data_IF_612930601450
#
_entry.id   IF_612930601450
#
_cell.length_a   1.000
_cell.length_b   1.000
_cell.length_c   1.000
_cell.angle_alpha   90.00
_cell.angle_beta   90.00
_cell.angle_gamma   90.00
#
_symmetry.space_group_name_H-M   'P 1'
#
loop_
_entity.id
_entity.type
_entity.pdbx_description
1 polymer ?
#
# COMPACT_ATOMS: atom_id res chain seq x y z
N UNK A 1 -37.88 -40.24 20.44
CA UNK A 1 -37.51 -40.83 19.86
C UNK A 1 -35.61 -40.10 19.61
N UNK A 2 -34.71 -40.23 20.09
CA UNK A 2 -33.98 -39.74 20.44
C UNK A 2 -32.92 -40.43 19.19
N UNK A 3 -32.68 -39.12 18.56
CA UNK A 3 -31.42 -39.58 17.75
C UNK A 3 -29.76 -38.90 18.09
N UNK A 4 -29.21 -39.76 18.01
CA UNK A 4 -27.84 -39.76 18.81
C UNK A 4 -26.97 -39.06 18.10
N UNK A 5 -26.17 -38.09 18.01
CA UNK A 5 -25.04 -37.57 17.13
C UNK A 5 -23.77 -38.39 17.59
N UNK A 6 -23.11 -39.04 16.17
CA UNK A 6 -22.28 -39.54 15.71
C UNK A 6 -21.21 -38.49 15.84
N UNK A 7 -20.11 -38.43 16.68
CA UNK A 7 -18.82 -37.55 16.67
C UNK A 7 -18.24 -38.17 15.74
N UNK A 8 -18.13 -37.31 14.45
CA UNK A 8 -16.94 -37.18 13.50
C UNK A 8 -15.55 -37.44 13.97
N UNK A 9 -14.62 -38.45 13.76
CA UNK A 9 -13.07 -38.57 13.91
C UNK A 9 -12.35 -38.01 13.02
N UNK A 10 -11.60 -36.84 13.47
CA UNK A 10 -10.82 -35.88 12.91
C UNK A 10 -9.75 -36.58 13.03
N UNK A 11 -9.10 -37.32 11.57
CA UNK A 11 -7.63 -37.86 12.29
C UNK A 11 -6.80 -36.91 11.45
N UNK A 12 -6.36 -36.49 12.76
CA UNK A 12 -5.42 -35.55 13.05
C UNK A 12 -3.86 -36.25 11.83
N UNK A 13 -4.01 -36.30 10.71
CA UNK A 13 -2.78 -36.58 9.49
C UNK A 13 -2.01 -35.44 10.83
N UNK A 14 -0.76 -35.41 11.59
CA UNK A 14 1.01 -34.97 12.01
C UNK A 14 1.85 -35.18 10.58
N UNK A 15 1.27 -34.51 9.74
CA UNK A 15 2.25 -34.31 9.15
C UNK A 15 3.09 -32.73 9.71
N UNK A 16 4.48 -33.39 10.11
CA UNK A 16 5.65 -32.55 10.56
C UNK A 16 6.03 -31.40 9.56
N UNK A 17 5.02 -30.63 8.73
CA UNK A 17 5.75 -29.42 8.34
C UNK A 17 6.21 -27.72 9.78
N UNK A 18 7.32 -28.27 9.33
CA UNK A 18 8.64 -27.49 9.95
C UNK A 18 7.45 -25.92 9.65
N UNK A 19 6.82 -25.51 10.76
CA UNK A 19 7.08 -24.26 10.55
C UNK A 19 7.65 -23.26 10.87
N UNK A 20 8.12 -22.43 9.75
CA UNK A 20 8.75 -21.59 9.62
C UNK A 20 8.65 -20.39 10.66
N UNK A 21 9.57 -20.53 11.51
CA UNK A 21 10.19 -19.09 11.98
C UNK A 21 10.55 -18.05 12.26
N UNK A 22 9.54 -16.78 12.20
CA UNK A 22 10.64 -15.73 11.01
C UNK A 22 11.14 -15.22 12.57
N UNK A 23 12.63 -14.41 12.72
CA UNK A 23 12.92 -13.33 14.06
C UNK A 23 12.18 -12.19 13.40
N UNK A 24 12.37 -11.16 15.05
CA UNK A 24 11.35 -10.14 15.08
C UNK A 24 11.70 -9.14 14.16
N UNK A 25 13.37 -9.35 13.67
CA UNK A 25 13.92 -8.64 12.82
C UNK A 25 13.23 -8.88 11.10
N UNK A 26 12.85 -9.84 11.31
CA UNK A 26 12.41 -10.13 9.58
C UNK A 26 11.32 -9.77 9.68
N UNK A 27 10.06 -9.96 10.75
CA UNK A 27 9.00 -9.19 11.26
C UNK A 27 8.67 -7.82 10.88
N UNK A 28 9.99 -7.09 11.37
CA UNK A 28 10.09 -5.33 11.12
C UNK A 28 10.13 -4.88 9.72
N UNK A 29 11.06 -5.75 9.60
CA UNK A 29 11.75 -5.54 8.04
C UNK A 29 10.58 -5.51 6.91
N UNK A 30 9.91 -6.80 7.43
CA UNK A 30 8.05 -6.71 6.36
C UNK A 30 7.47 -5.94 6.13
N UNK A 31 7.43 -4.83 7.04
CA UNK A 31 6.91 -3.63 7.54
C UNK A 31 6.97 -2.30 6.70
N UNK A 32 8.23 -2.64 5.77
CA UNK A 32 8.79 -1.29 5.21
C UNK A 32 8.74 -1.70 3.61
N UNK A 33 8.39 -0.68 2.85
CA UNK A 33 8.18 -0.26 1.39
C UNK A 33 9.43 0.85 1.28
N UNK A 34 10.29 0.36 0.34
CA UNK A 34 11.50 1.66 -0.06
C UNK A 34 11.44 1.58 -1.39
N UNK A 35 11.25 3.25 -1.93
CA UNK A 35 12.31 3.70 -3.26
C UNK A 35 14.19 3.12 -2.59
N UNK A 36 14.46 3.00 -4.00
CA UNK A 36 15.78 3.06 -4.61
C UNK A 36 16.53 3.65 -5.54
N UNK A 37 17.20 3.94 -6.09
CA UNK A 37 18.50 4.37 -7.25
C UNK A 37 18.31 3.48 -7.94
N UNK A 38 19.12 3.57 -9.37
CA UNK A 38 19.26 2.84 -10.17
C UNK A 38 18.07 1.93 -10.94
N UNK A 39 18.50 1.19 -12.26
CA UNK A 39 17.70 0.54 -12.96
C UNK A 39 18.19 -0.70 -13.08
N UNK A 40 18.93 -1.02 -12.00
CA UNK A 40 19.66 -2.84 -11.49
C UNK A 40 19.66 -2.72 -9.86
N UNK A 41 19.74 -4.46 -9.74
CA UNK A 41 20.24 -4.04 -8.25
C UNK A 41 21.55 -3.78 -7.62
N UNK A 42 21.85 -2.85 -6.99
CA UNK A 42 22.95 -2.00 -6.47
C UNK A 42 23.57 -2.70 -5.31
N UNK A 43 24.39 -2.64 -4.82
CA UNK A 43 25.38 -3.48 -3.53
C UNK A 43 24.37 -2.52 -2.35
N UNK A 44 24.16 -1.61 -2.68
CA UNK A 44 23.44 -0.57 -1.38
C UNK A 44 22.09 -1.35 -1.08
N UNK A 45 21.07 -1.40 -2.68
CA UNK A 45 19.94 -2.24 -2.63
C UNK A 45 20.06 -3.98 -1.92
N UNK A 46 20.85 -4.40 -2.13
CA UNK A 46 21.63 -6.15 -2.13
C UNK A 46 22.02 -5.79 -0.49
N UNK A 47 22.44 -4.81 0.40
CA UNK A 47 22.64 -4.88 1.69
C UNK A 47 21.38 -4.63 2.55
N UNK A 48 20.86 -3.42 1.90
CA UNK A 48 19.00 -3.42 2.62
C UNK A 48 18.59 -4.50 2.20
N UNK A 49 18.38 -5.53 1.58
CA UNK A 49 17.51 -6.65 1.53
C UNK A 49 17.68 -7.69 2.83
N UNK A 50 19.12 -7.72 2.35
CA UNK A 50 20.05 -9.12 3.17
C UNK A 50 19.52 -8.43 5.27
N UNK A 51 20.24 -7.39 5.25
CA UNK A 51 20.09 -6.64 6.50
C UNK A 51 18.97 -6.24 7.20
N UNK A 52 17.91 -5.64 6.80
CA UNK A 52 17.05 -5.06 7.33
C UNK A 52 15.47 -6.01 6.35
N UNK A 53 15.64 -6.85 5.63
CA UNK A 53 14.58 -7.92 5.11
C UNK A 53 13.36 -7.27 4.97
N UNK A 54 13.66 -6.10 3.93
CA UNK A 54 12.41 -5.19 3.93
C UNK A 54 11.39 -6.16 2.70
N UNK A 55 10.19 -5.57 3.23
CA UNK A 55 9.16 -6.43 2.74
C UNK A 55 8.48 -5.76 1.08
N UNK A 56 8.97 -4.65 0.75
CA UNK A 56 8.66 -4.05 -0.67
C UNK A 56 9.75 -3.12 -1.24
N UNK A 57 9.23 -3.19 -3.02
CA UNK A 57 9.98 -1.65 -3.25
C UNK A 57 8.83 -1.38 -4.08
N UNK A 58 9.43 -0.25 -4.44
CA UNK A 58 8.84 0.98 -5.14
C UNK A 58 9.25 1.38 -6.10
N UNK A 59 8.71 1.09 -7.73
CA UNK A 59 9.49 2.36 -8.54
C UNK A 59 9.06 3.24 -8.82
N UNK A 60 9.91 4.21 -9.32
CA UNK A 60 9.77 5.64 -9.40
C UNK A 60 10.70 5.95 -10.69
N UNK A 61 10.08 6.39 -12.18
CA UNK A 61 10.75 7.19 -12.71
C UNK A 61 11.83 8.08 -12.51
N UNK A 62 12.02 8.93 -11.81
CA UNK A 62 12.76 10.01 -11.68
C UNK A 62 13.75 9.49 -10.89
N UNK A 63 13.76 7.90 -10.20
CA UNK A 63 14.93 7.24 -9.50
C UNK A 63 15.31 6.41 -10.82
N UNK A 64 14.63 5.42 -11.00
CA UNK A 64 15.18 4.12 -11.92
C UNK A 64 15.38 4.47 -13.28
N UNK A 65 15.06 6.02 -13.66
CA UNK A 65 14.71 6.38 -15.09
C UNK A 65 14.20 5.91 -15.61
N UNK A 66 13.60 6.02 -17.24
CA UNK A 66 12.37 5.31 -18.13
C UNK A 66 13.48 3.67 -18.37
N UNK A 67 13.01 2.79 -17.50
CA UNK A 67 12.80 1.78 -17.49
C UNK A 67 11.75 0.97 -18.63
N UNK A 68 11.94 0.19 -19.75
CA UNK A 68 11.67 -0.80 -20.67
C UNK A 68 11.01 -1.61 -20.11
N UNK A 69 9.90 -2.24 -20.74
CA UNK A 69 9.27 -3.48 -19.98
C UNK A 69 10.18 -4.63 -19.68
N UNK A 70 11.19 -5.18 -20.58
CA UNK A 70 12.61 -6.19 -19.96
C UNK A 70 13.22 -5.77 -19.25
N UNK A 71 13.24 -4.37 -18.82
CA UNK A 71 14.02 -3.82 -17.94
C UNK A 71 13.51 -3.92 -16.35
N UNK A 72 12.41 -3.70 -16.73
CA UNK A 72 11.08 -3.48 -15.38
C UNK A 72 11.36 -4.97 -15.25
N UNK A 73 11.23 -6.64 -15.91
CA UNK A 73 10.62 -7.40 -15.49
C UNK A 73 12.24 -8.40 -15.10
N UNK A 74 13.28 -7.76 -15.37
CA UNK A 74 14.68 -7.96 -14.82
C UNK A 74 15.46 -7.89 -13.59
N UNK A 75 15.33 -6.68 -13.55
CA UNK A 75 14.93 -5.82 -11.90
C UNK A 75 14.10 -6.38 -11.27
N UNK A 76 12.70 -6.83 -11.32
CA UNK A 76 12.01 -7.45 -10.49
C UNK A 76 11.87 -8.66 -10.32
N UNK A 77 12.84 -9.59 -11.17
CA UNK A 77 13.23 -11.04 -11.04
C UNK A 77 14.64 -10.64 -9.92
N UNK A 78 15.73 -10.01 -10.56
CA UNK A 78 16.71 -10.07 -9.32
C UNK A 78 16.10 -9.31 -8.41
N UNK A 79 15.28 -8.77 -7.55
CA UNK A 79 14.95 -8.49 -6.57
C UNK A 79 14.08 -9.49 -6.01
N UNK A 80 13.44 -10.29 -6.31
CA UNK A 80 12.70 -11.68 -5.89
C UNK A 80 13.73 -12.74 -5.46
N UNK A 81 14.90 -12.49 -6.56
CA UNK A 81 15.91 -13.98 -6.14
C UNK A 81 16.73 -14.12 -5.16
N UNK A 82 16.85 -12.80 -4.12
CA UNK A 82 17.30 -12.49 -2.90
C UNK A 82 16.02 -14.04 -1.99
N UNK A 83 17.01 -14.31 -1.06
CA UNK A 83 16.39 -15.31 -0.10
C UNK A 83 15.87 -14.46 0.85
N UNK A 84 14.70 -15.35 1.60
CA UNK A 84 13.83 -14.97 2.82
C UNK A 84 12.52 -14.81 2.01
N UNK A 85 11.87 -13.75 2.44
CA UNK A 85 10.48 -13.47 2.11
C UNK A 85 10.45 -12.32 1.15
N UNK A 86 9.49 -13.53 -0.58
CA UNK A 86 9.40 -12.71 -1.41
C UNK A 86 8.63 -11.40 -1.29
N UNK A 87 9.10 -10.20 -1.98
CA UNK A 87 8.97 -8.34 -1.64
C UNK A 87 7.66 -8.29 -2.95
N UNK A 88 7.07 -7.22 -2.10
CA UNK A 88 6.17 -6.22 -2.68
C UNK A 88 6.95 -5.46 -3.92
N UNK A 89 6.55 -5.57 -4.95
CA UNK A 89 6.62 -4.68 -6.27
C UNK A 89 5.90 -3.40 -6.32
N UNK A 90 5.92 -2.80 -6.19
CA UNK A 90 4.89 -1.61 -6.03
C UNK A 90 5.42 -0.41 -7.40
N UNK A 91 3.99 0.13 -8.06
CA UNK A 91 4.30 1.49 -8.83
C UNK A 91 2.78 2.55 -8.48
N UNK A 92 3.45 3.63 -9.04
CA UNK A 92 2.07 4.17 -9.43
C UNK A 92 1.60 4.97 -10.79
N UNK A 93 0.72 3.66 -11.47
CA UNK A 93 -0.01 3.42 -12.40
C UNK A 93 -0.74 4.20 -12.68
N UNK A 94 -1.70 5.34 -12.07
CA UNK A 94 -2.78 5.84 -12.32
C UNK A 94 -3.02 5.71 -13.64
N UNK A 95 -2.00 7.14 -14.72
CA UNK A 95 -2.27 6.76 -16.12
C UNK A 95 -2.35 8.47 -16.33
N UNK A 96 -2.12 9.11 -17.04
CA UNK A 96 -2.08 10.39 -17.53
C UNK A 96 -0.62 10.76 -17.45
N UNK A 97 -0.28 12.28 -15.96
CA UNK A 97 1.19 12.50 -16.05
C UNK A 97 0.96 11.67 -14.73
N UNK A 98 0.78 11.02 -13.70
CA UNK A 98 1.67 9.68 -13.09
C UNK A 98 1.42 7.92 -13.82
N UNK A 99 2.51 8.19 -14.40
CA UNK A 99 2.00 6.85 -15.46
C UNK A 99 3.64 6.50 -15.44
N UNK A 100 4.29 5.66 -14.53
CA UNK A 100 5.93 5.20 -13.82
C UNK A 100 6.51 4.76 -15.02
N UNK A 101 5.61 3.74 -15.84
CA UNK A 101 5.79 3.11 -16.68
C UNK A 101 5.25 3.52 -18.04
N UNK A 102 5.90 3.87 -18.77
CA UNK A 102 6.01 4.03 -20.35
C UNK A 102 6.53 3.54 -21.62
N UNK A 103 7.79 3.25 -21.16
CA UNK A 103 8.53 2.55 -22.34
C UNK A 103 8.53 1.06 -22.25
N UNK A 104 7.55 0.55 -23.65
CA UNK A 104 6.93 -0.21 -23.90
C UNK A 104 5.44 -1.10 -22.87
N UNK A 105 5.42 -0.02 -22.47
CA UNK A 105 3.79 -0.04 -21.71
C UNK A 105 2.93 0.55 -22.25
N UNK A 106 1.91 0.06 -22.18
CA UNK A 106 0.40 0.90 -22.83
C UNK A 106 0.15 2.00 -22.01
N UNK A 107 -0.27 3.42 -22.90
CA UNK A 107 -0.45 4.84 -22.29
C UNK A 107 -1.85 4.80 -22.05
N UNK A 108 -1.63 5.31 -20.60
CA UNK A 108 -3.21 4.67 -20.04
C UNK A 108 -3.44 6.51 -19.61
N UNK A 109 -4.94 6.28 -20.08
CA UNK A 109 -5.75 8.13 -20.30
C UNK A 109 -5.43 8.73 -18.94
N UNK A 110 -5.87 10.00 -18.88
CA UNK A 110 -5.66 10.90 -17.59
C UNK A 110 -7.38 10.26 -16.98
N UNK A 111 -7.46 10.45 -15.12
CA UNK A 111 -8.45 9.84 -14.68
C UNK A 111 -9.78 10.58 -15.21
N UNK A 112 -9.80 11.77 -15.72
CA UNK A 112 -11.12 12.04 -15.78
C UNK A 112 -11.60 12.13 -17.33
N UNK A 113 -10.78 11.26 -18.21
CA UNK A 113 -11.12 10.31 -19.18
C UNK A 113 -11.36 9.21 -18.70
N UNK A 114 -11.76 8.47 -18.19
CA UNK A 114 -12.68 7.19 -17.46
C UNK A 114 -14.20 7.35 -18.14
N UNK A 115 -14.31 8.66 -17.60
CA UNK A 115 -16.20 8.83 -17.53
C UNK A 115 -16.26 9.10 -19.36
N UNK A 116 -15.48 9.05 -20.03
CA UNK A 116 -15.96 8.77 -21.49
C UNK A 116 -15.96 7.12 -22.09
N UNK A 117 -15.79 6.11 -21.09
CA UNK A 117 -15.76 4.69 -21.68
C UNK A 117 -16.54 3.87 -21.11
N UNK A 118 -17.12 3.12 -21.35
CA UNK A 118 -17.95 2.31 -21.09
C UNK A 118 -17.42 1.00 -20.24
N UNK A 119 -18.55 0.88 -19.19
CA UNK A 119 -18.34 -0.05 -18.34
C UNK A 119 -17.32 -1.19 -18.77
N UNK A 120 -17.13 -2.35 -19.42
CA UNK A 120 -16.47 -3.05 -19.92
C UNK A 120 -15.15 -2.74 -20.83
N UNK A 121 -15.39 -1.24 -21.36
CA UNK A 121 -13.96 -0.56 -22.12
C UNK A 121 -12.79 -0.68 -20.67
N UNK A 122 -13.24 -0.49 -19.69
CA UNK A 122 -12.38 0.21 -17.98
C UNK A 122 -12.08 -0.79 -17.83
N UNK A 123 -12.87 -2.37 -18.00
CA UNK A 123 -12.44 -3.61 -17.24
C UNK A 123 -11.17 -3.85 -18.15
N UNK A 124 -11.67 -4.08 -19.27
CA UNK A 124 -11.08 -4.62 -20.84
C UNK A 124 -9.51 -3.63 -20.25
N UNK A 125 -9.24 -2.14 -19.74
CA UNK A 125 -8.03 -1.59 -19.65
C UNK A 125 -7.85 -1.95 -18.30
N UNK A 126 -8.51 -2.34 -17.38
CA UNK A 126 -7.60 -2.35 -16.00
C UNK A 126 -6.59 -3.55 -16.71
N UNK A 127 -7.49 -5.04 -17.03
CA UNK A 127 -6.75 -6.47 -17.55
C UNK A 127 -5.30 -6.06 -18.35
N UNK A 128 -5.34 -5.03 -19.18
CA UNK A 128 -4.00 -5.16 -19.94
C UNK A 128 -3.27 -3.87 -19.11
N UNK A 129 -3.40 -3.20 -17.67
CA UNK A 129 -2.58 -2.77 -17.23
C UNK A 129 -2.04 -3.72 -16.13
N UNK A 130 -3.12 -4.61 -15.91
CA UNK A 130 -2.95 -5.89 -14.80
C UNK A 130 -1.78 -6.32 -15.31
N UNK A 131 -2.66 -7.09 -16.53
CA UNK A 131 -0.74 -8.06 -17.63
C UNK A 131 0.40 -7.56 -17.50
N UNK A 132 0.19 -6.05 -17.97
CA UNK A 132 2.10 -5.64 -18.21
C UNK A 132 2.47 -5.27 -16.92
N UNK A 133 1.67 -5.37 -15.80
CA UNK A 133 2.62 -4.82 -14.41
C UNK A 133 2.90 -6.25 -14.20
N UNK A 134 1.72 -7.15 -14.09
CA UNK A 134 2.15 -8.40 -13.52
C UNK A 134 3.49 -9.32 -14.31
N UNK A 135 3.19 -9.16 -15.51
CA UNK A 135 4.25 -9.35 -16.31
C UNK A 135 5.68 -8.88 -16.29
N UNK A 136 5.90 -7.70 -15.91
CA UNK A 136 7.02 -6.71 -15.45
C UNK A 136 7.26 -7.17 -14.09
N UNK A 137 6.98 -8.20 -13.18
CA UNK A 137 6.54 -9.03 -12.00
C UNK A 137 6.64 -7.89 -11.17
N UNK A 138 5.53 -6.54 -11.35
CA UNK A 138 4.84 -5.88 -10.30
C UNK A 138 4.05 -6.57 -9.98
N UNK A 139 3.47 -6.40 -8.66
CA UNK A 139 2.56 -7.40 -7.70
C UNK A 139 1.53 -6.24 -7.47
N UNK A 140 1.99 -4.57 -6.90
CA UNK A 140 0.79 -3.79 -6.62
C UNK A 140 0.91 -2.80 -7.50
N UNK A 141 -0.31 -1.96 -7.71
CA UNK A 141 -0.34 -0.67 -8.28
C UNK A 141 -0.89 0.41 -7.42
N UNK A 142 -0.65 1.45 -6.98
CA UNK A 142 -0.90 2.43 -6.08
C UNK A 142 -2.29 3.57 -7.01
N UNK A 143 -3.39 2.47 -7.52
CA UNK A 143 -4.18 3.10 -8.63
C UNK A 143 -5.25 2.15 -8.02
N UNK A 144 -6.69 2.60 -8.28
CA UNK A 144 -7.23 4.22 -8.53
C UNK A 144 -7.10 5.17 -7.50
N UNK A 145 -6.66 6.30 -7.94
CA UNK A 145 -6.98 7.70 -7.20
C UNK A 145 -8.85 7.46 -7.19
N UNK A 146 -9.18 7.28 -5.72
CA UNK A 146 -10.81 7.88 -5.74
C UNK A 146 -10.80 8.81 -5.03
N UNK A 147 -10.27 9.69 -4.32
CA UNK A 147 -10.26 10.97 -4.04
C UNK A 147 -11.35 11.40 -5.18
N UNK A 148 -11.92 12.64 -4.67
CA UNK A 148 -12.88 13.28 -5.36
C UNK A 148 -12.57 14.38 -6.01
N UNK A 149 -12.58 14.93 -7.17
CA UNK A 149 -12.14 16.18 -7.92
C UNK A 149 -12.99 17.54 -7.07
N UNK A 150 -12.00 17.96 -6.50
CA UNK A 150 -12.41 19.26 -6.15
C UNK A 150 -12.48 20.68 -6.56
N UNK A 151 -13.13 21.65 -7.30
CA UNK A 151 -12.88 22.39 -8.56
C UNK A 151 -12.35 23.54 -7.80
N UNK A 152 -12.35 23.58 -6.54
CA UNK A 152 -11.36 24.82 -5.82
C UNK A 152 -9.84 25.12 -6.17
N UNK A 153 -9.48 23.42 -6.50
CA UNK A 153 -7.98 23.10 -6.15
C UNK A 153 -7.77 22.40 -7.09
N UNK A 154 -6.29 22.78 -7.99
CA UNK A 154 -5.54 22.53 -8.95
C UNK A 154 -4.98 20.90 -8.71
N UNK A 155 -4.99 20.48 -7.40
CA UNK A 155 -3.44 19.53 -6.63
C UNK A 155 -3.41 18.49 -6.96
N UNK A 156 -4.92 17.95 -6.95
CA UNK A 156 -5.15 16.34 -7.98
C UNK A 156 -5.96 16.67 -9.12
N UNK A 157 -6.32 17.84 -9.34
CA UNK A 157 -7.35 17.89 -10.94
C UNK A 157 -7.24 16.69 -12.04
N UNK A 158 -6.19 16.87 -12.27
CA UNK A 158 -5.58 15.73 -13.35
C UNK A 158 -5.45 13.92 -13.14
N UNK A 159 -5.50 14.21 -11.58
CA UNK A 159 -5.53 12.42 -11.41
C UNK A 159 -6.90 11.84 -10.76
N UNK A 160 -8.14 13.04 -10.48
CA UNK A 160 -9.17 12.46 -10.17
C UNK A 160 -10.25 12.33 -11.06
N UNK A 161 -11.14 11.27 -10.67
CA UNK A 161 -12.01 11.07 -12.01
C UNK A 161 -13.22 11.60 -12.22
N UNK A 162 -13.91 11.97 -10.71
CA UNK A 162 -15.25 12.96 -10.71
C UNK A 162 -15.11 13.52 -9.29
N UNK A 163 -16.16 14.78 -9.20
CA UNK A 163 -16.44 15.14 -8.37
C UNK A 163 -17.53 14.25 -7.65
N UNK A 164 -18.12 13.49 -8.64
CA UNK A 164 -19.11 12.42 -7.90
C UNK A 164 -18.54 11.35 -7.59
N UNK A 165 -19.15 10.87 -6.43
CA UNK A 165 -18.43 9.79 -5.92
C UNK A 165 -19.20 8.48 -5.98
N UNK A 166 -20.38 9.12 -6.90
CA UNK A 166 -20.88 7.26 -7.42
C UNK A 166 -20.06 7.19 -8.78
N UNK A 167 -19.61 7.77 -9.51
CA UNK A 167 -18.95 8.02 -10.60
C UNK A 167 -17.75 7.47 -10.38
N UNK A 168 -17.00 7.94 -9.25
CA UNK A 168 -15.85 7.40 -8.88
C UNK A 168 -16.14 5.72 -8.09
N UNK A 169 -16.55 5.48 -7.73
CA UNK A 169 -17.52 4.06 -7.18
C UNK A 169 -17.04 3.07 -8.51
N UNK A 170 -18.59 3.59 -9.75
CA UNK A 170 -18.66 2.87 -10.08
C UNK A 170 -17.35 2.39 -11.37
N UNK A 171 -16.24 3.50 -11.47
CA UNK A 171 -15.09 4.05 -12.21
C UNK A 171 -14.04 3.10 -12.10
N UNK A 172 -14.05 3.24 -10.66
CA UNK A 172 -13.07 2.59 -9.66
C UNK A 172 -13.04 1.04 -9.53
N UNK A 173 -14.40 0.48 -9.09
CA UNK A 173 -14.97 -0.91 -8.89
C UNK A 173 -14.11 -1.40 -10.41
N UNK A 174 -14.77 -1.36 -11.60
CA UNK A 174 -14.91 -1.63 -13.35
C UNK A 174 -13.32 -2.08 -13.37
N UNK A 175 -12.03 -1.08 -12.85
CA UNK A 175 -10.46 -0.67 -12.98
C UNK A 175 -10.14 -1.85 -12.07
N UNK A 176 -10.38 -2.07 -10.43
CA UNK A 176 -10.30 -2.98 -9.95
C UNK A 176 -10.42 -4.68 -10.05
N UNK A 177 -11.36 -4.52 -10.87
CA UNK A 177 -12.17 -5.67 -11.86
C UNK A 177 -11.14 -6.47 -12.04
N UNK A 178 -10.61 -5.51 -13.06
CA UNK A 178 -9.78 -5.78 -14.02
C UNK A 178 -8.44 -6.17 -13.35
N UNK A 179 -7.61 -5.59 -12.46
CA UNK A 179 -6.50 -5.49 -11.98
C UNK A 179 -6.34 -7.02 -11.39
N UNK A 180 -7.51 -7.25 -10.87
CA UNK A 180 -7.95 -8.52 -9.61
C UNK A 180 -7.74 -9.81 -10.35
N UNK A 181 -8.30 -9.25 -11.87
CA UNK A 181 -8.25 -10.86 -12.92
C UNK A 181 -7.21 -11.34 -13.22
N UNK A 182 -5.99 -10.42 -13.18
CA UNK A 182 -4.47 -10.50 -13.74
C UNK A 182 -3.81 -10.92 -12.56
N UNK A 183 -4.60 -11.11 -11.15
CA UNK A 183 -3.45 -10.94 -10.19
C UNK A 183 -3.19 -9.69 -9.25
N UNK A 184 -3.57 -9.01 -9.89
CA UNK A 184 -2.24 -7.67 -9.25
C UNK A 184 -3.76 -6.58 -8.06
N UNK A 185 -2.95 -6.80 -6.90
CA UNK A 185 -3.60 -5.64 -6.01
C UNK A 185 -3.31 -4.22 -6.54
N UNK A 186 -4.80 -3.35 -6.74
CA UNK A 186 -5.15 -1.99 -6.57
C UNK A 186 -5.09 -1.99 -5.38
N UNK A 187 -4.47 -0.91 -5.18
CA UNK A 187 -4.84 0.30 -3.76
C UNK A 187 -5.55 1.72 -4.28
N UNK A 188 -6.47 1.75 -3.33
CA UNK A 188 -7.39 2.79 -3.31
C UNK A 188 -6.68 3.97 -2.47
N UNK A 189 -6.49 5.42 -3.04
CA UNK A 189 -6.16 6.34 -2.49
C UNK A 189 -6.40 7.67 -2.55
N UNK A 190 -6.67 8.63 -1.49
CA UNK A 190 -5.96 8.64 -0.57
C UNK A 190 -6.81 8.78 0.71
N UNK A 191 -7.22 7.71 1.82
CA UNK A 191 -8.18 7.80 2.44
C UNK A 191 -8.04 8.66 3.62
N UNK A 192 -8.72 9.56 3.97
CA UNK A 192 -9.92 9.38 3.71
C UNK A 192 -10.42 9.92 2.64
N UNK A 193 -10.06 10.70 1.39
CA UNK A 193 -10.43 11.54 0.47
C UNK A 193 -9.82 12.90 0.55
N UNK A 194 -8.56 12.94 -0.13
CA UNK A 194 -7.71 14.06 -0.39
C UNK A 194 -8.26 15.25 -1.18
N UNK A 195 -9.59 15.29 -1.59
CA UNK A 195 -9.98 16.17 -2.21
C UNK A 195 -10.89 16.95 -1.74
N UNK A 196 -11.23 16.97 0.43
CA UNK A 196 -11.71 17.41 1.13
C UNK A 196 -10.63 18.46 1.19
N UNK A 197 -9.31 18.62 1.22
CA UNK A 197 -8.55 20.13 1.03
C UNK A 197 -8.12 20.45 0.07
N UNK A 198 -7.12 21.69 0.21
CA UNK A 198 -6.99 22.88 -0.81
C UNK A 198 -5.28 22.58 -0.49
N UNK A 199 -4.80 22.33 0.26
CA UNK A 199 -3.34 22.42 0.73
C UNK A 199 -2.59 21.10 0.28
N UNK A 200 -1.52 21.16 -0.34
CA UNK A 200 -0.68 20.25 -0.51
C UNK A 200 0.23 19.38 0.22
N UNK A 201 -0.23 18.40 0.57
CA UNK A 201 0.68 17.40 1.92
C UNK A 201 1.95 17.04 1.46
N UNK A 202 2.21 17.48 0.44
CA UNK A 202 4.11 17.31 0.18
C UNK A 202 4.47 18.35 0.62
N UNK A 203 3.97 19.31 0.97
CA UNK A 203 4.39 21.15 1.19
C UNK A 203 4.04 21.37 2.77
N UNK A 204 2.63 21.14 2.91
CA UNK A 204 2.56 21.75 4.46
C UNK A 204 1.54 20.37 5.20
N UNK A 205 0.69 19.99 6.13
CA UNK A 205 0.18 19.18 6.86
C UNK A 205 -1.89 20.22 6.39
N UNK A 206 -2.35 19.24 5.26
CA UNK A 206 -3.66 19.57 5.21
C UNK A 206 -4.41 19.87 5.95
N UNK A 207 -5.21 20.51 6.41
CA UNK A 207 -6.49 20.32 7.39
C UNK A 207 -7.46 20.54 6.79
N UNK A 208 -8.60 19.89 6.91
CA UNK A 208 -10.15 19.96 6.46
C UNK A 208 -10.73 20.46 7.91
N UNK A 209 -12.06 21.27 7.51
CA UNK A 209 -12.90 21.76 8.55
C UNK A 209 -14.17 20.77 8.29
N UNK A 210 -14.14 20.41 7.11
CA UNK A 210 -15.58 19.71 6.52
C UNK A 210 -16.24 18.68 7.57
N UNK A 211 -17.33 18.87 7.92
CA UNK A 211 -18.09 17.67 9.02
C UNK A 211 -18.02 16.49 8.39
N UNK A 212 -17.71 15.44 9.48
CA UNK A 212 -17.68 14.63 9.18
C UNK A 212 -18.74 13.23 8.93
N UNK A 213 -20.29 13.86 9.24
CA UNK A 213 -21.13 13.95 8.72
C UNK A 213 -21.22 14.30 6.99
N UNK A 214 -20.69 14.99 6.74
CA UNK A 214 -20.45 15.56 5.18
C UNK A 214 -19.42 14.37 4.41
N UNK A 215 -18.33 14.08 5.49
CA UNK A 215 -17.50 13.59 4.76
C UNK A 215 -17.77 12.36 4.52
N UNK A 216 -18.46 11.32 5.31
CA UNK A 216 -19.31 10.34 4.90
C UNK A 216 -19.93 10.29 3.81
N UNK A 217 -20.51 11.46 3.32
CA UNK A 217 -21.28 11.02 2.02
C UNK A 217 -20.90 11.17 1.33
N UNK A 218 -19.75 12.12 0.51
CA UNK A 218 -18.91 12.32 -0.43
C UNK A 218 -17.29 11.46 -0.20
N UNK A 219 -16.54 12.71 0.17
CA UNK A 219 -14.95 11.88 0.02
C UNK A 219 -14.89 10.50 0.14
N UNK A 220 -15.41 10.49 1.73
CA UNK A 220 -15.70 8.61 2.69
C UNK A 220 -16.08 7.61 1.26
N UNK A 221 -17.25 8.19 0.79
CA UNK A 221 -18.20 7.16 0.03
C UNK A 221 -17.27 5.98 -0.79
N UNK A 222 -16.75 6.84 -1.69
CA UNK A 222 -15.67 5.81 -2.82
C UNK A 222 -14.72 4.48 -1.60
N UNK A 223 -14.09 5.34 -0.78
CA UNK A 223 -13.45 3.92 0.31
C UNK A 223 -14.16 2.76 1.14
N UNK A 224 -15.73 3.95 1.46
CA UNK A 224 -16.38 2.89 1.82
C UNK A 224 -17.23 1.69 0.98
N UNK A 225 -17.81 1.91 0.21
CA UNK A 225 -18.42 1.06 -1.09
C UNK A 225 -17.72 0.46 -1.63
N UNK A 226 -16.06 1.19 -1.72
CA UNK A 226 -15.02 -0.20 -2.27
C UNK A 226 -14.02 -1.10 -1.74
N UNK A 227 -14.35 -0.46 0.13
CA UNK A 227 -13.90 -1.56 0.50
C UNK A 227 -13.55 -3.29 0.58
N UNK A 228 -14.43 -3.62 0.57
CA UNK A 228 -15.10 -5.14 -0.01
C UNK A 228 -14.58 -5.41 -1.70
N UNK A 229 -14.02 -4.54 -2.14
CA UNK A 229 -13.37 -4.91 -3.70
C UNK A 229 -11.95 -4.90 -3.69
N UNK A 230 -11.36 -4.27 -2.73
CA UNK A 230 -9.77 -4.06 -2.79
C UNK A 230 -8.85 -4.63 -1.24
N UNK A 231 -7.64 -5.15 -1.56
CA UNK A 231 -7.05 -5.79 -0.84
C UNK A 231 -5.84 -4.35 0.03
N UNK A 232 -5.80 -3.37 -0.50
CA UNK A 232 -5.38 -2.02 -0.04
C UNK A 232 -5.75 -1.07 0.38
N UNK A 233 -5.77 0.19 1.30
CA UNK A 233 -5.92 0.86 0.99
C UNK A 233 -4.73 2.04 1.60
N UNK A 234 -4.46 3.80 0.82
CA UNK A 234 -3.44 4.03 1.45
C UNK A 234 -3.81 5.17 2.34
N UNK A 235 -3.03 5.42 3.26
CA UNK A 235 -4.06 6.67 3.98
C UNK A 235 -3.27 8.42 3.85
N UNK A 236 -4.02 9.14 3.80
CA UNK A 236 -3.22 10.75 3.82
C UNK A 236 -2.91 11.17 4.82
N UNK A 237 -1.72 11.70 4.63
CA UNK A 237 -1.28 12.47 5.82
C UNK A 237 -1.66 14.21 5.88
N UNK A 238 -3.80 14.24 6.43
CA UNK A 238 -4.31 14.80 6.61
C UNK A 238 -4.50 14.80 8.26
N UNK A 239 -5.58 16.18 8.08
CA UNK A 239 -5.62 16.37 9.68
C UNK A 239 -7.74 16.14 9.37
N UNK A 240 -8.67 15.92 9.66
CA UNK A 240 -10.10 15.98 9.71
C UNK A 240 -10.34 16.45 11.36
N UNK A 241 -10.69 17.80 11.31
CA UNK A 241 -10.85 18.77 12.48
C UNK A 241 -11.98 18.08 13.52
N UNK A 242 -13.17 17.52 12.36
CA UNK A 242 -14.17 16.93 13.02
C UNK A 242 -14.68 15.39 13.40
N UNK A 243 -13.65 14.83 13.28
CA UNK A 243 -13.24 13.43 13.29
C UNK A 243 -11.49 13.16 14.34
N UNK A 244 -10.96 13.64 13.98
CA UNK A 244 -9.52 13.63 14.63
C UNK A 244 -8.80 15.09 14.43
N UNK A 245 -8.79 15.88 15.51
CA UNK A 245 -8.55 17.13 15.39
C UNK A 245 -7.14 17.13 15.74
N UNK A 246 -6.29 15.92 16.28
CA UNK A 246 -5.27 15.77 16.62
C UNK A 246 -3.95 15.31 15.80
N UNK A 247 -4.60 14.11 15.11
CA UNK A 247 -3.40 13.39 14.89
C UNK A 247 -4.10 13.26 13.17
N UNK A 248 -2.94 13.56 12.01
CA UNK A 248 -3.26 13.51 11.10
C UNK A 248 -3.69 11.72 10.49
N UNK A 249 -4.19 11.42 10.01
CA UNK A 249 -5.16 10.34 9.76
C UNK A 249 -4.30 9.02 9.50
N UNK A 250 -2.89 8.90 8.81
CA UNK A 250 -1.59 7.84 8.63
C UNK A 250 -1.32 7.50 10.22
N UNK A 251 -1.41 8.75 11.32
CA UNK A 251 -0.73 8.37 12.53
C UNK A 251 -2.09 8.08 13.87
N UNK A 252 -3.43 7.91 12.94
CA UNK A 252 -4.72 8.59 14.05
C UNK A 252 -5.19 7.00 14.48
N UNK A 253 -4.66 6.51 15.50
CA UNK A 253 -5.93 5.29 16.00
C UNK A 253 -7.10 5.12 15.94
N UNK A 254 -8.03 6.42 16.27
CA UNK A 254 -9.15 6.56 15.76
C UNK A 254 -9.59 5.91 14.20
N UNK A 255 -9.01 6.71 13.25
CA UNK A 255 -9.37 6.70 11.82
C UNK A 255 -8.98 5.10 11.66
N UNK A 256 -8.00 4.61 11.90
CA UNK A 256 -7.41 2.69 12.13
C UNK A 256 -8.58 1.81 12.35
N UNK A 257 -9.59 2.36 13.70
CA UNK A 257 -10.45 1.82 14.43
C UNK A 257 -12.07 1.57 12.93
N UNK A 258 -11.79 3.36 12.54
CA UNK A 258 -13.11 3.43 11.63
C UNK A 258 -12.46 2.35 10.59
N UNK A 259 -11.28 2.60 9.91
CA UNK A 259 -11.27 1.86 8.67
C UNK A 259 -11.70 0.05 8.90
N UNK A 260 -11.25 -0.31 10.51
CA UNK A 260 -11.52 -1.58 10.75
C UNK A 260 -12.61 -2.15 10.92
N UNK A 261 -13.10 -1.52 11.88
CA UNK A 261 -14.52 -1.66 12.26
C UNK A 261 -16.12 -1.60 11.91
N UNK A 262 -15.79 0.23 11.27
CA UNK A 262 -16.86 0.19 10.83
C UNK A 262 -17.40 0.50 9.34
N UNK A 263 -15.45 0.21 8.28
CA UNK A 263 -15.74 -0.08 7.24
C UNK A 263 -15.42 -1.54 7.31
N UNK A 264 -15.31 -2.19 8.30
CA UNK A 264 -14.92 -4.20 8.18
C UNK A 264 -13.87 -4.36 7.02
N UNK A 265 -12.97 -3.32 6.86
CA UNK A 265 -11.62 -3.91 6.15
C UNK A 265 -11.00 -4.55 6.58
N UNK A 266 -10.55 -5.76 6.28
CA UNK A 266 -9.35 -6.76 6.14
C UNK A 266 -8.45 -6.80 6.09
N UNK A 267 -8.11 -5.75 4.71
CA UNK A 267 -7.10 -5.90 4.23
C UNK A 267 -6.06 -4.81 4.92
N UNK A 268 -4.46 -4.73 4.16
CA UNK A 268 -3.47 -3.73 4.16
C UNK A 268 -4.00 -2.11 4.21
N UNK A 269 -3.17 -2.02 4.85
CA UNK A 269 -3.10 -0.40 5.06
C UNK A 269 -1.57 -0.18 4.90
N UNK A 270 -1.97 0.59 4.00
CA UNK A 270 -0.55 1.66 3.54
C UNK A 270 -0.40 2.73 4.15
N UNK A 271 0.68 3.47 4.46
CA UNK A 271 0.79 4.94 4.72
C UNK A 271 1.57 5.46 3.21
N UNK A 272 0.71 6.42 3.15
CA UNK A 272 1.24 7.89 2.28
C UNK A 272 2.76 7.94 2.02
N UNK A 273 3.89 8.38 2.08
CA UNK A 273 5.32 8.47 1.94
C UNK A 273 5.47 8.84 2.86
N UNK A 274 6.06 8.45 4.76
CA UNK A 274 6.72 8.33 5.23
C UNK A 274 7.65 9.75 5.18
N UNK A 275 8.35 10.15 4.09
CA UNK A 275 9.22 10.99 3.56
C UNK A 275 9.29 12.35 3.07
N UNK A 276 7.61 12.60 3.13
CA UNK A 276 6.91 14.03 2.91
C UNK A 276 6.93 15.34 3.74
N UNK A 277 6.91 16.04 3.04
CA UNK A 277 7.43 17.39 4.42
C UNK A 277 6.36 17.66 5.43
N UNK A 278 5.00 17.16 5.12
CA UNK A 278 4.26 17.44 6.23
C UNK A 278 4.48 16.37 7.42
N UNK A 279 4.91 15.21 7.23
CA UNK A 279 5.83 14.48 8.24
C UNK A 279 6.69 14.73 8.96
N UNK A 280 7.57 15.16 7.91
CA UNK A 280 9.04 15.92 8.33
C UNK A 280 8.63 16.67 9.35
N UNK A 281 7.43 17.79 9.44
CA UNK A 281 7.33 19.04 9.99
C UNK A 281 6.61 18.88 11.12
N UNK A 282 5.85 17.38 11.22
CA UNK A 282 4.99 17.15 12.61
C UNK A 282 6.10 16.43 13.30
N UNK A 283 7.01 15.58 13.02
CA UNK A 283 7.43 14.36 13.47
C UNK A 283 9.09 15.34 14.02
N UNK A 284 9.27 14.51 15.39
CA UNK A 284 11.10 15.18 15.43
C UNK A 284 12.26 13.92 14.31
N UNK A 285 11.52 13.10 14.26
CA UNK A 285 12.37 11.95 13.18
C UNK A 285 11.71 11.11 12.82
N UNK A 286 12.09 10.37 11.80
CA UNK A 286 11.35 9.46 10.60
C UNK A 286 10.64 7.91 11.54
N UNK A 287 11.97 7.62 13.20
CA UNK A 287 11.83 6.90 13.81
C UNK A 287 10.40 7.09 14.80
N UNK A 288 10.38 7.87 14.83
CA UNK A 288 9.06 8.75 15.63
C UNK A 288 7.68 8.44 14.79
N UNK A 289 8.02 9.11 13.31
CA UNK A 289 6.70 8.69 12.48
C UNK A 289 6.33 7.42 12.44
N UNK A 290 7.62 6.58 12.21
CA UNK A 290 7.34 5.46 11.68
C UNK A 290 6.50 4.48 12.66
N UNK A 291 7.09 4.70 14.13
CA UNK A 291 6.73 4.37 15.24
C UNK A 291 4.83 4.65 15.36
N UNK A 292 4.57 5.60 15.32
CA UNK A 292 3.13 6.53 15.54
C UNK A 292 2.41 5.84 14.16
N UNK A 293 2.87 5.66 13.10
CA UNK A 293 2.05 5.04 11.80
C UNK A 293 1.43 3.48 12.31
N UNK A 294 2.86 2.85 12.78
CA UNK A 294 2.34 1.26 13.22
C UNK A 294 1.52 1.32 14.49
N UNK A 295 1.69 2.38 15.62
CA UNK A 295 0.81 2.30 16.48
C UNK A 295 -0.84 2.47 16.12
N UNK A 296 -0.66 3.49 14.95
CA UNK A 296 -2.02 3.72 14.65
C UNK A 296 -2.61 2.86 13.80
N UNK A 297 -1.96 1.70 13.80
CA UNK A 297 -2.29 0.58 13.02
C UNK A 297 -2.01 0.35 11.69
N UNK A 298 -0.88 0.89 10.90
CA UNK A 298 -0.55 0.90 9.38
C UNK A 298 0.03 -0.33 9.43
N UNK A 299 -0.16 -0.65 8.27
CA UNK A 299 0.56 -2.19 8.31
C UNK A 299 1.99 -2.52 7.32
N UNK A 300 1.89 -1.17 6.38
CA UNK A 300 2.98 -1.30 5.42
C UNK A 300 3.54 0.41 5.78
N UNK A 301 4.92 0.39 5.98
CA UNK A 301 5.34 2.04 5.93
C UNK A 301 5.85 2.26 4.54
N UNK A 302 5.66 3.55 3.92
CA UNK A 302 5.83 3.86 2.22
C UNK A 302 7.30 5.01 2.91
N UNK A 303 8.59 4.22 2.17
CA UNK A 303 9.67 5.66 2.73
C UNK A 303 10.29 5.33 1.41
N UNK A 304 9.70 6.68 0.56
CA UNK A 304 10.27 6.84 -0.87
C UNK A 304 8.93 8.07 -1.29
N UNK A 305 10.14 8.69 -2.34
CA UNK A 305 9.13 9.43 -3.54
C UNK A 305 9.86 10.87 -3.32
N UNK A 306 9.14 11.87 -4.11
CA UNK A 306 9.80 13.36 -4.50
C UNK A 306 9.13 14.30 -2.96
N UNK A 307 10.68 14.90 -2.56
CA UNK A 307 10.08 15.94 -1.44
C UNK A 307 9.89 17.30 -2.41
N UNK A 308 9.48 18.05 -2.51
CA UNK A 308 8.95 19.32 -3.28
C UNK A 308 9.89 20.55 -2.86
N UNK A 309 10.77 20.25 -2.25
CA UNK A 309 12.00 21.07 -2.30
C UNK A 309 13.36 19.95 -3.28
N UNK A 310 13.03 19.51 -4.32
CA UNK A 310 13.71 18.66 -5.05
C UNK A 310 14.76 17.92 -5.02
N UNK A 311 14.87 17.96 -3.84
CA UNK A 311 16.03 16.32 -3.50
C UNK A 311 14.63 14.96 -3.70
N UNK A 312 15.38 14.40 -4.40
CA UNK A 312 15.27 12.67 -5.12
C UNK A 312 15.77 12.22 -3.74
N UNK A 313 14.39 12.06 -2.72
CA UNK A 313 15.23 11.21 -1.95
C UNK A 313 14.73 9.82 -1.78
N UNK A 314 15.73 8.89 -1.76
CA UNK A 314 15.80 7.51 -1.19
C UNK A 314 16.11 7.61 -0.05
N UNK A 315 16.39 6.83 1.21
CA UNK A 315 16.68 6.67 2.40
C UNK A 315 18.01 5.68 2.08
N UNK A 316 19.06 6.26 2.21
CA UNK A 316 20.40 5.14 2.54
C UNK A 316 19.76 4.56 3.70
N UNK A 317 20.90 3.51 3.15
CA UNK A 317 21.28 1.69 4.03
C UNK A 317 21.48 2.71 5.62
N UNK A 318 22.40 3.10 6.30
CA UNK A 318 22.36 3.44 7.33
C UNK A 318 21.06 4.58 7.90
N UNK A 319 19.99 4.99 7.35
CA UNK A 319 18.66 5.09 7.97
C UNK A 319 17.36 4.59 7.95
N UNK A 320 17.60 3.60 7.30
CA UNK A 320 16.69 2.69 7.19
C UNK A 320 16.91 1.79 8.57
N UNK A 321 18.36 1.32 8.25
CA UNK A 321 18.81 0.37 9.69
C UNK A 321 18.70 1.16 10.73
N UNK A 322 18.62 2.73 10.96
CA UNK A 322 18.42 3.06 12.44
C UNK A 322 17.08 3.05 12.39
N UNK A 323 16.23 3.15 11.58
CA UNK A 323 14.67 3.09 11.93
C UNK A 323 14.49 1.80 12.18
N UNK A 324 14.66 0.64 11.66
CA UNK A 324 14.20 -0.75 11.70
C UNK A 324 14.98 -1.01 13.14
N UNK A 325 15.82 -1.13 13.16
CA UNK A 325 16.74 -1.04 14.72
C UNK A 325 15.70 -0.74 15.80
N UNK A 326 15.26 0.95 15.79
CA UNK A 326 14.48 1.77 16.28
C UNK A 326 12.91 0.84 16.88
N UNK A 327 12.67 0.43 15.92
CA UNK A 327 11.39 -0.38 15.71
C UNK A 327 11.50 -1.77 16.18
N UNK A 328 12.53 -2.56 16.44
CA UNK A 328 12.98 -3.90 16.70
C UNK A 328 12.92 -3.68 18.47
N UNK A 329 14.13 -2.74 18.73
CA UNK A 329 14.36 -2.78 20.32
C UNK A 329 12.70 -1.95 20.95
N UNK A 330 12.13 -1.41 20.46
CA UNK A 330 10.93 -0.85 20.63
C UNK A 330 10.06 -2.41 20.90
N UNK A 331 9.86 -3.05 20.05
CA UNK A 331 8.73 -4.69 19.63
C UNK A 331 9.21 -5.41 21.00
N UNK A 332 11.02 -5.42 21.11
CA UNK A 332 11.73 -5.97 22.43
C UNK A 332 10.80 -5.49 23.90
N UNK A 333 10.84 -4.17 23.99
CA UNK A 333 10.35 -3.30 24.94
C UNK A 333 9.02 -3.55 25.68
N UNK A 334 7.66 -3.25 24.44
CA UNK A 334 6.89 -3.18 24.67
C UNK A 334 6.00 -4.18 23.63
N UNK A 335 5.16 -5.12 24.71
CA UNK A 335 4.40 -5.92 24.38
C UNK A 335 2.96 -5.99 23.62
N UNK A 336 2.75 -4.57 23.46
CA UNK A 336 1.57 -4.00 22.66
C UNK A 336 2.08 -3.84 21.59
N UNK A 337 3.32 -3.24 21.20
CA UNK A 337 4.28 -2.49 20.43
C UNK A 337 4.47 -3.95 19.34
N UNK A 338 4.64 -4.87 19.92
CA UNK A 338 5.15 -6.15 19.46
C UNK A 338 3.87 -6.89 18.66
N UNK A 339 3.02 -7.08 19.22
CA UNK A 339 1.62 -7.52 19.03
C UNK A 339 1.32 -7.03 17.67
N UNK A 340 1.23 -5.54 17.61
CA UNK A 340 0.78 -4.62 16.53
C UNK A 340 1.63 -5.15 14.95
N UNK A 341 3.10 -5.41 15.42
CA UNK A 341 4.59 -5.94 14.72
C UNK A 341 3.84 -7.34 14.17
N UNK A 342 3.18 -8.10 14.55
CA UNK A 342 2.75 -9.46 14.42
C UNK A 342 1.88 -9.80 13.71
N UNK A 343 0.27 -8.52 14.14
CA UNK A 343 -0.50 -8.05 12.84
C UNK A 343 -0.18 -7.94 11.93
N UNK A 344 0.60 -7.10 11.86
CA UNK A 344 1.25 -6.35 10.56
C UNK A 344 1.71 -7.50 9.58
N UNK A 345 2.60 -8.10 10.25
CA UNK A 345 3.59 -8.85 9.61
C UNK A 345 2.23 -10.19 8.95
N UNK A 346 1.70 -11.01 9.84
CA UNK A 346 0.79 -11.90 9.53
C UNK A 346 -0.44 -11.38 8.42
N UNK A 347 -0.60 -10.36 8.16
CA UNK A 347 -1.41 -9.58 7.34
C UNK A 347 -0.76 -9.54 6.01
N UNK A 348 0.53 -9.10 6.10
CA UNK A 348 1.29 -9.14 4.57
C UNK A 348 1.90 -10.65 4.36
N UNK A 349 2.13 -11.85 5.01
CA UNK A 349 2.49 -12.71 4.88
C UNK A 349 1.16 -13.67 3.87
N UNK A 350 -0.32 -13.28 5.03
CA UNK A 350 -1.47 -13.51 3.96
C UNK A 350 -1.51 -13.25 2.50
N UNK A 351 -1.53 -11.58 2.34
CA UNK A 351 -1.89 -11.25 1.14
C UNK A 351 -0.37 -11.65 0.02
N UNK A 352 0.94 -11.73 0.84
CA UNK A 352 1.65 -12.45 -0.08
C UNK A 352 1.29 -13.99 -0.88
N UNK A 353 0.97 -14.64 -0.07
CA UNK A 353 0.63 -16.28 -0.06
C UNK A 353 -0.61 -16.06 -1.10
N UNK A 354 -1.83 -15.40 -0.95
CA UNK A 354 -3.19 -15.34 -1.89
C UNK A 354 -3.01 -14.74 -3.01
N UNK A 355 -1.85 -13.48 -3.35
CA UNK A 355 -1.62 -13.33 -4.49
C UNK A 355 -0.26 -14.19 -5.35
N UNK A 356 0.01 -15.31 -4.57
CA UNK A 356 0.75 -15.63 -5.21
C UNK A 356 2.41 -15.80 -5.82
N UNK A 357 3.00 -14.79 -4.46
CA UNK A 357 4.17 -14.13 -4.70
C UNK A 357 5.14 -14.78 -4.16
N UNK A 358 4.61 -15.93 -3.45
CA UNK A 358 5.56 -17.45 -3.00
C UNK A 358 5.94 -17.90 -3.68
N UNK A 359 7.35 -18.49 -4.20
CA UNK A 359 6.88 -19.85 -4.72
C UNK A 359 6.34 -21.30 -4.73
N UNK A 360 5.98 -21.73 -5.67
CA UNK A 360 5.02 -23.06 -4.78
C UNK A 360 5.71 -23.72 -4.05
N UNK A 361 6.59 -24.23 -3.82
CA UNK A 361 7.44 -25.02 -2.52
C UNK A 361 7.69 -24.28 -1.81
N UNK A 362 7.09 -23.01 -0.82
CA UNK A 362 7.04 -22.63 -0.20
C UNK A 362 5.90 -22.71 0.81
N UNK A 363 4.60 -23.24 -0.22
CA UNK A 363 3.36 -23.00 0.38
C UNK A 363 3.11 -24.05 1.59
N UNK A 364 3.40 -24.75 1.10
CA UNK A 364 3.53 -26.03 1.66
C UNK A 364 4.09 -25.54 3.52
N UNK A 365 4.97 -24.44 3.98
CA UNK A 365 5.20 -24.29 4.99
C UNK A 365 3.96 -23.24 5.71
N UNK A 366 2.92 -22.48 5.40
CA UNK A 366 1.61 -21.34 5.78
C UNK A 366 0.89 -21.93 6.06
N UNK A 367 0.24 -22.77 6.84
CA UNK A 367 -1.58 -22.84 7.23
C UNK A 367 -1.58 -22.00 8.05
N UNK A 368 -2.38 -20.88 7.39
CA UNK A 368 -3.30 -20.09 8.48
C UNK A 368 -4.10 -20.64 9.11
N UNK A 369 -4.21 -20.82 11.04
CA UNK A 369 -5.70 -21.36 11.13
C UNK A 369 -6.75 -20.00 10.72
N UNK A 370 -7.70 -20.40 10.34
CA UNK A 370 -8.85 -19.60 10.15
C UNK A 370 -9.82 -19.14 11.10
#
# INVERSE_FOLDING_TARGET
MFFKFLPFFLLYLNGLCAQVEYSLEEKVGQLFMISFHGNEVTEELEEIIDRVHIGGVIYFNFLNGELSRSQVERLSHQIQSFRGIPRWIAVDQEGGRVQRLTKGFSKIPEASFWKCMSPNAIVAMGELIGKELKEGGISINFSPVVDLTNLNSNLLHSRTISSSADEVIAIAKSLLFGFRHEGLIGVIKHFPGHGAVNEDSHKEVPVTEKKFSLLLKEDLAPFICLSQHVDAIMTAHMIVKDFDPKFMVSFSQKWNAFIRNDMNFSGLIFTDSLVMDAVQKEYESLETAAICAIEAGADVLLFGGESPVGSKKTLPLPRIEAIHKTLTEKAKKDPVFLKRIEESFSRNLYFKNKRGIFPSAQLCQTSFAE
#
